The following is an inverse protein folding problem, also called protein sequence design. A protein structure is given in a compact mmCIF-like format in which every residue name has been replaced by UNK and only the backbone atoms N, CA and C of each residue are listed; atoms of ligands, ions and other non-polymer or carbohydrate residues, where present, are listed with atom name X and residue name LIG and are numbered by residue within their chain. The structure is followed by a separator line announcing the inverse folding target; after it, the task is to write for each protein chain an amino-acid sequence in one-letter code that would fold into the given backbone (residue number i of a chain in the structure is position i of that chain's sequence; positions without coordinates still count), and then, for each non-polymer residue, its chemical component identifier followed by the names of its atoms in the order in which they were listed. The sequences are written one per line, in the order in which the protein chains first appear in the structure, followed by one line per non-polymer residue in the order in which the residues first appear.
data_IF_946219468812
#
_entry.id   IF_946219468812
#
_cell.length_a   1.000
_cell.length_b   1.000
_cell.length_c   1.000
_cell.angle_alpha   90.00
_cell.angle_beta   90.00
_cell.angle_gamma   90.00
#
_symmetry.space_group_name_H-M   'P 1'
#
loop_
_entity.id
_entity.type
_entity.pdbx_description
1 polymer ?
#
# COMPACT_ATOMS: atom_id res chain seq x y z
N UNK A 1 24.52 0.97 15.33
CA UNK A 1 23.73 -0.50 14.50
C UNK A 1 22.60 -0.31 14.79
N UNK A 2 21.14 0.50 14.24
CA UNK A 2 20.07 0.34 14.62
C UNK A 2 19.52 -1.18 14.33
N UNK A 3 19.31 -2.10 15.19
CA UNK A 3 18.48 -3.52 14.96
C UNK A 3 17.35 -2.88 14.99
N UNK A 4 16.24 -3.02 14.04
CA UNK A 4 14.77 -2.82 13.61
C UNK A 4 14.39 -4.01 13.56
N UNK A 5 14.03 -4.66 14.59
CA UNK A 5 13.40 -5.31 14.44
C UNK A 5 11.94 -5.49 13.62
N UNK A 6 12.24 -6.83 13.04
CA UNK A 6 11.30 -7.58 11.66
C UNK A 6 10.15 -7.58 12.02
N UNK A 7 9.71 -7.43 13.06
CA UNK A 7 8.09 -6.86 13.15
C UNK A 7 7.31 -5.80 13.41
N UNK A 8 8.34 -4.58 14.07
CA UNK A 8 7.80 -3.58 13.90
C UNK A 8 7.55 -2.52 12.40
N UNK A 9 8.60 -3.41 11.31
CA UNK A 9 8.44 -2.98 10.04
C UNK A 9 6.94 -3.28 9.23
N UNK A 10 6.51 -4.58 9.95
CA UNK A 10 5.52 -4.72 8.63
C UNK A 10 3.87 -4.18 9.17
N UNK A 11 3.90 -3.50 10.21
CA UNK A 11 2.52 -2.79 10.26
C UNK A 11 2.68 -0.97 10.21
N UNK A 12 3.83 -1.09 10.24
CA UNK A 12 4.18 0.36 9.84
C UNK A 12 4.00 0.99 7.68
N UNK A 13 4.24 -0.61 7.11
CA UNK A 13 4.18 -0.76 5.80
C UNK A 13 2.88 -0.93 5.51
N UNK A 14 1.94 -1.50 6.56
CA UNK A 14 0.44 -1.53 6.36
C UNK A 14 0.13 -0.37 6.45
N UNK A 15 0.13 0.54 7.28
CA UNK A 15 -0.50 1.51 7.51
C UNK A 15 -0.09 2.70 6.35
N UNK A 16 1.61 2.12 5.43
CA UNK A 16 1.57 3.12 4.45
C UNK A 16 0.67 2.55 3.44
N UNK A 17 1.15 1.36 3.34
CA UNK A 17 0.61 0.96 2.28
C UNK A 17 -1.11 1.81 2.02
N UNK A 18 -1.87 1.45 3.15
CA UNK A 18 -3.27 1.58 3.35
C UNK A 18 -3.13 3.21 3.05
N UNK A 19 -2.56 4.47 3.58
CA UNK A 19 -2.23 5.49 2.90
C UNK A 19 -2.21 5.69 1.55
N UNK A 20 -1.35 5.16 0.68
CA UNK A 20 -1.12 5.25 -0.53
C UNK A 20 -2.19 4.21 -1.43
N UNK A 21 -2.70 3.53 -1.20
CA UNK A 21 -4.43 2.81 -1.72
C UNK A 21 -5.51 4.16 -1.72
N UNK A 22 -5.68 4.63 -0.22
CA UNK A 22 -6.68 5.61 -0.37
C UNK A 22 -6.15 6.95 -1.05
N UNK A 23 -5.04 7.32 -1.01
CA UNK A 23 -4.61 8.47 -1.95
C UNK A 23 -5.12 8.08 -3.45
N UNK A 24 -4.22 7.22 -3.67
CA UNK A 24 -4.58 6.03 -5.38
C UNK A 24 -6.21 6.27 -5.69
N UNK A 25 -7.08 5.99 -4.28
CA UNK A 25 -7.96 5.73 -4.59
C UNK A 25 -8.83 7.06 -5.42
N UNK A 26 -8.29 8.26 -4.73
CA UNK A 26 -8.96 9.41 -5.20
C UNK A 26 -8.26 10.50 -6.10
N UNK A 27 -7.12 9.99 -6.24
CA UNK A 27 -6.28 10.91 -7.58
C UNK A 27 -5.35 10.03 -8.36
N UNK A 28 -5.70 8.63 -8.34
CA UNK A 28 -5.19 7.56 -9.24
C UNK A 28 -3.66 7.41 -8.66
N UNK A 29 -3.32 5.98 -9.66
CA UNK A 29 -2.11 5.76 -9.73
C UNK A 29 -1.32 6.46 -9.67
N UNK A 30 -1.12 7.08 -11.26
CA UNK A 30 0.08 8.43 -11.37
C UNK A 30 0.25 9.15 -10.51
N UNK A 31 -0.57 9.73 -9.87
CA UNK A 31 -0.35 10.70 -9.23
C UNK A 31 -0.02 10.46 -7.75
N UNK A 32 -0.46 8.99 -7.24
CA UNK A 32 -0.20 8.84 -5.72
C UNK A 32 1.69 8.50 -6.02
N UNK A 33 1.96 7.59 -7.33
CA UNK A 33 3.19 7.46 -7.41
C UNK A 33 4.32 8.45 -7.38
N UNK A 34 3.62 9.43 -8.07
CA UNK A 34 4.42 10.89 -7.89
C UNK A 34 4.88 11.62 -6.79
N UNK A 35 3.61 11.90 -6.28
CA UNK A 35 3.67 12.19 -4.74
C UNK A 35 4.26 11.67 -3.67
N UNK A 36 4.25 10.13 -3.92
CA UNK A 36 5.16 9.72 -2.73
C UNK A 36 6.21 9.42 -3.29
N UNK A 37 6.96 10.04 -4.54
CA UNK A 37 8.21 9.22 -5.37
C UNK A 37 8.51 7.63 -5.57
N UNK A 38 7.31 7.41 -5.69
CA UNK A 38 7.05 5.85 -5.62
C UNK A 38 7.22 5.24 -7.04
N UNK A 39 7.72 3.89 -7.43
CA UNK A 39 7.49 3.16 -8.35
C UNK A 39 6.33 2.76 -8.45
N UNK A 40 5.38 3.22 -9.94
CA UNK A 40 4.52 2.76 -9.99
C UNK A 40 3.96 1.95 -10.34
N UNK A 41 4.77 0.82 -10.98
CA UNK A 41 4.72 -0.61 -10.66
C UNK A 41 4.31 -1.35 -9.07
N UNK A 42 4.88 -0.43 -8.22
CA UNK A 42 4.90 -1.14 -6.58
C UNK A 42 3.27 -0.32 -6.18
N UNK A 43 2.68 0.87 -6.55
CA UNK A 43 1.57 0.83 -5.94
C UNK A 43 0.48 0.40 -6.86
N UNK A 44 0.52 0.13 -8.14
CA UNK A 44 -0.57 -1.12 -8.69
C UNK A 44 -0.50 -2.21 -7.76
N UNK A 45 0.72 -2.90 -7.18
CA UNK A 45 0.95 -4.51 -7.21
C UNK A 45 -0.12 -4.57 -5.45
N UNK A 46 0.33 -2.92 -5.01
CA UNK A 46 -0.37 -2.73 -3.37
C UNK A 46 -2.45 -2.89 -3.86
N UNK A 47 -2.52 -1.48 -4.34
CA UNK A 47 -3.67 -1.41 -4.99
C UNK A 47 -4.69 -3.05 -5.28
N UNK A 48 -3.94 -4.00 -6.28
CA UNK A 48 -4.43 -5.18 -6.98
C UNK A 48 -4.24 -6.37 -5.66
N UNK A 49 -3.30 -6.20 -4.63
CA UNK A 49 -3.19 -7.05 -3.42
C UNK A 49 -4.13 -6.79 -2.53
N UNK A 50 -5.05 -5.32 -2.03
CA UNK A 50 -5.61 -4.57 -1.18
C UNK A 50 -7.67 -4.78 -1.66
N UNK A 51 -7.19 -4.67 -3.08
CA UNK A 51 -8.68 -5.14 -3.87
C UNK A 51 -8.70 -6.96 -3.75
N UNK A 52 -7.33 -7.77 -4.08
CA UNK A 52 -8.05 -8.95 -3.83
C UNK A 52 -8.42 -9.12 -1.87
N UNK A 53 -7.33 -8.27 -1.16
CA UNK A 53 -8.15 -8.66 0.58
C UNK A 53 -9.57 -8.49 0.54
N UNK A 54 -9.86 -6.76 -0.08
CA UNK A 54 -11.49 -6.87 0.50
C UNK A 54 -12.45 -7.62 -0.17
N UNK A 55 -11.89 -8.45 -1.53
CA UNK A 55 -13.09 -9.81 -2.19
C UNK A 55 -12.74 -10.53 -1.30
N UNK A 56 -11.57 -11.59 -0.73
CA UNK A 56 -11.44 -12.75 -0.30
C UNK A 56 -12.20 -12.44 1.43
N UNK A 57 -12.32 -11.15 1.35
CA UNK A 57 -12.59 -10.67 3.21
C UNK A 57 -14.59 -10.31 2.84
N UNK A 58 -14.99 -9.96 2.20
CA UNK A 58 -16.41 -9.95 1.31
C UNK A 58 -17.61 -11.05 1.14
N UNK A 59 -16.54 -12.06 1.42
CA UNK A 59 -16.75 -13.53 0.48
C UNK A 59 -17.11 -14.35 1.74
N UNK A 60 -16.90 -14.53 2.79
CA UNK A 60 -17.30 -15.29 3.79
C UNK A 60 -18.89 -14.67 4.60
#
# INVERSE_FOLDING_TARGET
MVVKTAKSTRHEQAKLAAKYYAYARLNGRNETARHFQLNSSMVGRWIKVSETWIKETNTG
#
